data_IF_969939787797
#
_entry.id   IF_969939787797
#
_cell.length_a   1.000
_cell.length_b   1.000
_cell.length_c   1.000
_cell.angle_alpha   90.00
_cell.angle_beta   90.00
_cell.angle_gamma   90.00
#
_symmetry.space_group_name_H-M   'P 1'
#
loop_
_entity.id
_entity.type
_entity.pdbx_description
1 polymer ?
#
# COMPACT_ATOMS: atom_id res chain seq x y z
N UNK A 1 -11.38 3.49 -31.63
CA UNK A 1 -10.66 3.10 -30.59
C UNK A 1 -9.63 3.15 -29.79
N UNK A 2 -9.65 4.51 -29.82
CA UNK A 2 -8.16 4.96 -29.01
C UNK A 2 -8.55 5.12 -27.49
N UNK A 3 -7.65 4.32 -26.68
CA UNK A 3 -7.27 4.23 -25.35
C UNK A 3 -7.42 5.21 -24.71
N UNK A 4 -8.56 5.84 -24.00
CA UNK A 4 -8.35 6.55 -22.81
C UNK A 4 -6.93 6.25 -21.64
N UNK A 5 -5.85 6.07 -21.41
CA UNK A 5 -5.15 6.22 -20.51
C UNK A 5 -5.10 7.34 -19.71
N UNK A 6 -5.93 6.77 -18.59
CA UNK A 6 -6.16 7.49 -17.16
C UNK A 6 -4.71 7.83 -16.73
N UNK A 7 -4.34 8.82 -17.11
CA UNK A 7 -2.87 9.21 -16.24
C UNK A 7 -3.05 9.51 -14.77
N UNK A 8 -2.56 9.30 -13.69
CA UNK A 8 -2.78 9.65 -12.43
C UNK A 8 -2.70 11.21 -12.62
N UNK A 9 -3.67 11.97 -12.19
CA UNK A 9 -4.34 13.55 -12.70
C UNK A 9 -3.15 14.04 -11.79
N UNK A 10 -2.91 13.75 -10.38
CA UNK A 10 -1.88 14.55 -9.56
C UNK A 10 -0.73 14.97 -9.58
N UNK A 11 0.34 14.82 -10.99
CA UNK A 11 1.28 14.84 -11.31
C UNK A 11 1.21 15.79 -12.23
N UNK A 12 0.14 16.12 -13.26
CA UNK A 12 -0.46 16.79 -14.36
C UNK A 12 -0.83 18.20 -13.40
N UNK A 13 -0.74 18.37 -12.13
CA UNK A 13 -1.83 20.03 -11.42
C UNK A 13 -0.14 20.02 -10.58
N UNK A 14 0.50 19.42 -9.94
CA UNK A 14 1.33 19.79 -9.34
C UNK A 14 2.78 18.99 -9.60
N UNK A 15 3.81 18.78 -10.83
CA UNK A 15 4.69 18.34 -10.93
C UNK A 15 5.87 17.74 -9.44
N UNK A 16 5.45 18.72 -8.75
CA UNK A 16 6.46 18.88 -7.50
C UNK A 16 5.88 18.07 -6.24
N UNK A 17 4.71 17.91 -6.53
CA UNK A 17 4.05 17.12 -5.63
C UNK A 17 4.72 15.98 -4.91
N UNK A 18 4.72 16.05 -3.25
CA UNK A 18 5.86 14.68 -3.02
C UNK A 18 7.45 14.81 -2.49
N UNK A 19 7.88 15.77 -4.14
CA UNK A 19 9.51 15.92 -3.69
C UNK A 19 9.64 16.98 -2.24
N UNK A 20 11.06 17.13 -2.05
CA UNK A 20 11.80 18.06 -1.04
C UNK A 20 11.15 19.41 -1.40
N UNK A 21 11.05 20.03 -2.81
CA UNK A 21 11.10 21.53 -2.79
C UNK A 21 9.37 21.69 -3.44
N UNK A 22 8.23 20.97 -2.85
CA UNK A 22 7.02 20.97 -2.57
C UNK A 22 6.40 22.06 -2.23
N UNK A 23 6.01 23.27 -2.37
CA UNK A 23 5.49 24.58 -1.80
C UNK A 23 4.63 23.80 -1.01
N UNK A 24 4.00 23.02 -1.19
CA UNK A 24 2.76 22.51 -0.40
C UNK A 24 3.02 21.22 0.68
N UNK A 25 4.04 21.08 0.35
CA UNK A 25 4.51 19.47 1.55
C UNK A 25 3.77 18.90 1.77
N UNK A 26 2.93 17.87 -0.01
CA UNK A 26 2.58 17.25 0.44
C UNK A 26 3.45 15.53 0.94
N UNK A 27 4.05 15.81 1.42
CA UNK A 27 5.25 14.83 2.02
C UNK A 27 4.95 14.40 2.95
N UNK A 28 4.43 15.73 3.54
CA UNK A 28 4.15 15.56 5.36
C UNK A 28 2.99 14.79 5.38
N UNK A 29 1.95 14.57 4.54
CA UNK A 29 0.74 14.16 4.70
C UNK A 29 1.42 12.63 4.87
N UNK A 30 2.49 12.15 4.14
CA UNK A 30 2.51 10.87 4.31
C UNK A 30 3.30 10.59 5.41
N UNK A 31 4.82 11.19 6.00
CA UNK A 31 4.72 11.26 7.26
C UNK A 31 3.52 11.42 8.88
N UNK A 32 2.92 11.98 8.42
CA UNK A 32 1.76 12.16 9.38
C UNK A 32 1.17 10.61 9.00
N UNK A 33 0.61 9.63 8.01
CA UNK A 33 -0.02 8.36 8.10
C UNK A 33 1.53 7.66 8.66
N UNK A 34 2.38 7.78 8.51
CA UNK A 34 3.69 6.57 8.90
C UNK A 34 3.46 6.79 10.61
N UNK A 35 3.12 8.59 11.13
CA UNK A 35 3.28 8.60 12.66
C UNK A 35 2.38 8.19 13.12
N UNK A 36 0.87 8.29 12.86
CA UNK A 36 -0.41 8.40 13.17
C UNK A 36 -0.36 7.37 14.20
N UNK A 37 -0.31 5.91 14.17
CA UNK A 37 -0.51 5.35 14.78
C UNK A 37 0.15 5.58 16.31
N UNK A 38 1.49 5.78 16.72
CA UNK A 38 2.03 5.94 17.32
C UNK A 38 1.64 7.39 18.11
N UNK A 39 1.14 8.38 17.42
CA UNK A 39 -0.28 9.09 18.35
C UNK A 39 -0.57 8.94 18.66
N UNK A 40 -2.00 8.18 18.03
CA UNK A 40 -3.03 7.34 18.82
C UNK A 40 -2.77 6.48 20.09
N UNK A 41 -1.34 5.50 19.51
CA UNK A 41 -1.37 4.90 20.93
C UNK A 41 -0.68 5.26 22.23
N UNK A 42 0.17 6.88 21.69
CA UNK A 42 0.66 7.84 23.02
C UNK A 42 -0.44 8.38 23.43
N UNK A 43 -1.86 8.60 22.72
CA UNK A 43 -2.97 9.22 23.77
C UNK A 43 -3.96 8.20 24.13
N UNK A 44 -4.21 7.14 23.64
CA UNK A 44 -5.18 6.45 24.24
C UNK A 44 -4.78 5.47 24.73
N UNK A 45 -3.54 4.83 24.56
CA UNK A 45 -2.97 3.71 24.55
C UNK A 45 -2.94 2.25 23.44
N UNK A 46 -3.82 2.43 22.73
CA UNK A 46 -4.32 1.45 21.53
C UNK A 46 -4.58 2.25 20.29
N UNK A 47 -4.92 1.14 19.27
CA UNK A 47 -5.41 1.64 18.27
C UNK A 47 -6.79 0.34 17.95
N UNK A 48 -8.05 0.94 17.62
CA UNK A 48 -9.05 -0.03 17.59
C UNK A 48 -10.16 0.27 16.29
N UNK A 49 -10.84 1.32 16.09
CA UNK A 49 -11.79 1.94 15.57
C UNK A 49 -11.51 1.50 13.93
N UNK A 50 -10.09 2.61 13.58
CA UNK A 50 -9.59 2.23 12.37
C UNK A 50 -9.53 1.15 11.82
N UNK A 51 -8.85 0.20 13.10
CA UNK A 51 -8.47 -0.86 12.08
C UNK A 51 -10.04 -2.00 12.16
N UNK A 52 -11.04 -1.93 12.90
CA UNK A 52 -12.30 -2.58 12.48
C UNK A 52 -12.76 -2.18 11.70
N UNK A 53 -13.08 -1.17 11.05
CA UNK A 53 -13.60 -0.19 10.25
C UNK A 53 -12.76 -0.94 8.86
N UNK A 54 -11.66 -0.94 9.14
CA UNK A 54 -10.73 -1.72 7.50
C UNK A 54 -10.94 -2.94 7.49
N UNK A 55 -11.00 -3.25 8.34
CA UNK A 55 -11.28 -5.06 8.66
C UNK A 55 -12.73 -4.82 8.04
N UNK A 56 -13.90 -4.27 8.42
CA UNK A 56 -15.43 -4.54 8.05
C UNK A 56 -15.28 -4.27 6.75
N UNK A 57 -14.54 -3.23 5.72
CA UNK A 57 -14.83 -3.10 4.52
C UNK A 57 -14.19 -4.09 4.07
N UNK A 58 -13.13 -4.81 3.99
CA UNK A 58 -12.39 -5.79 3.36
C UNK A 58 -13.17 -6.93 3.61
N UNK A 59 -13.68 -7.12 4.39
CA UNK A 59 -14.96 -8.13 4.66
C UNK A 59 -16.12 -8.18 4.00
N UNK A 60 -17.06 -6.61 3.45
CA UNK A 60 -18.15 -6.27 2.79
C UNK A 60 -17.40 -6.78 1.49
N UNK A 61 -16.20 -6.51 1.09
CA UNK A 61 -16.08 -6.47 0.05
C UNK A 61 -15.72 -8.12 -0.49
N UNK A 62 -15.60 -9.53 0.37
CA UNK A 62 -15.57 -10.70 0.33
C UNK A 62 -16.92 -11.15 0.61
N UNK A 63 -17.82 -10.45 1.28
CA UNK A 63 -18.97 -11.22 0.99
C UNK A 63 -19.85 -10.57 0.06
N UNK A 64 -20.07 -9.32 -0.52
CA UNK A 64 -20.58 -8.86 -1.37
C UNK A 64 -20.46 -8.79 -2.64
N UNK A 65 -19.33 -9.30 -3.27
CA UNK A 65 -19.09 -9.64 -4.35
C UNK A 65 -18.81 -8.05 -5.11
N UNK A 66 -18.62 -6.68 -4.45
CA UNK A 66 -18.46 -5.80 -5.97
C UNK A 66 -16.89 -5.86 -6.71
N UNK A 67 -16.69 -7.27 -6.00
CA UNK A 67 -14.70 -6.80 -6.84
C UNK A 67 -14.30 -5.59 -6.77
N UNK A 68 -13.90 -4.80 -5.29
CA UNK A 68 -13.63 -3.93 -4.56
C UNK A 68 -11.85 -3.86 -5.21
N UNK A 69 -11.15 -2.88 -5.12
CA UNK A 69 -9.43 -3.16 -4.88
C UNK A 69 -9.36 -2.25 -3.72
N UNK A 70 -8.77 -3.33 -3.26
CA UNK A 70 -7.95 -2.97 -1.65
C UNK A 70 -6.37 -3.14 -1.59
N UNK A 71 -5.72 -2.38 -0.55
CA UNK A 71 -3.98 -2.56 -0.54
C UNK A 71 -3.74 -3.72 0.83
N UNK A 72 -3.80 -4.73 0.06
CA UNK A 72 -3.62 -5.64 1.12
C UNK A 72 -2.29 -6.67 0.63
N UNK A 73 -2.21 -7.45 1.90
CA UNK A 73 -0.59 -7.97 2.08
C UNK A 73 -0.58 -9.45 0.94
N UNK A 74 0.28 -9.34 0.09
CA UNK A 74 0.31 -10.37 -0.38
C UNK A 74 1.58 -10.93 -1.22
N UNK A 75 1.84 -12.17 -1.43
CA UNK A 75 3.52 -12.71 -1.63
C UNK A 75 3.33 -12.44 -3.52
N UNK A 76 4.04 -12.37 -3.78
CA UNK A 76 5.12 -12.64 -4.67
C UNK A 76 5.98 -11.55 -6.33
N UNK A 77 6.87 -11.24 -6.06
CA UNK A 77 7.68 -11.15 -7.29
C UNK A 77 7.48 -10.48 -8.30
N UNK A 78 6.64 -9.53 -8.11
CA UNK A 78 6.50 -7.98 -8.23
C UNK A 78 7.77 -6.62 -8.44
N UNK A 79 7.77 -6.02 -9.54
CA UNK A 79 8.87 -4.88 -8.50
C UNK A 79 10.09 -5.72 -8.42
N UNK A 80 10.56 -6.43 -9.29
CA UNK A 80 12.03 -7.02 -8.64
C UNK A 80 12.84 -7.38 -7.26
N UNK A 81 11.08 -7.80 -7.03
CA UNK A 81 11.66 -8.93 -5.31
C UNK A 81 11.43 -10.05 -5.75
N UNK A 82 12.20 -10.65 -5.71
CA UNK A 82 13.01 -12.07 -6.07
C UNK A 82 12.37 -12.94 -4.79
N UNK A 83 12.46 -12.56 -3.14
CA UNK A 83 11.94 -12.86 -2.02
C UNK A 83 10.81 -12.89 -1.72
N UNK A 84 10.08 -14.11 -0.82
CA UNK A 84 9.18 -14.44 -0.35
C UNK A 84 8.58 -13.27 0.50
N UNK A 85 8.41 -12.34 0.17
CA UNK A 85 7.85 -11.38 1.27
C UNK A 85 6.57 -11.04 1.03
N UNK A 86 5.66 -10.22 2.13
CA UNK A 86 3.92 -9.90 1.77
C UNK A 86 4.42 -8.18 2.01
N UNK A 87 4.09 -7.78 1.08
CA UNK A 87 3.89 -6.30 1.37
C UNK A 87 1.74 -6.00 0.73
N UNK A 88 1.83 -4.46 0.99
CA UNK A 88 0.35 -4.11 0.78
C UNK A 88 0.58 -3.56 -0.80
N UNK A 89 -0.27 -4.63 -1.86
CA UNK A 89 -0.23 -3.79 -3.09
C UNK A 89 -1.89 -4.01 -3.37
N UNK A 90 -2.12 -2.84 -4.27
CA UNK A 90 -3.53 -2.98 -4.66
C UNK A 90 -4.19 -4.29 -5.21
N UNK A 91 -4.91 -4.51 -4.57
CA UNK A 91 -5.13 -6.09 -4.77
C UNK A 91 -7.07 -6.13 -5.16
N UNK A 92 -7.59 -6.93 -6.30
CA UNK A 92 -8.69 -6.92 -6.84
C UNK A 92 -9.37 -8.21 -5.78
N UNK A 93 -10.71 -8.12 -4.94
CA UNK A 93 -10.90 -9.16 -3.78
C UNK A 93 -12.78 -9.01 -4.26
N UNK A 94 -13.08 -10.33 -3.94
CA UNK A 94 -14.11 -10.84 -3.87
C UNK A 94 -14.37 -11.64 -3.23
N UNK A 95 -15.74 -12.62 -3.45
CA UNK A 95 -16.12 -13.65 -2.59
C UNK A 95 -15.15 -14.96 -3.03
N UNK A 96 -14.44 -15.34 -3.46
CA UNK A 96 -13.56 -16.32 -4.28
C UNK A 96 -12.02 -15.40 -3.20
N UNK A 97 -12.05 -14.59 -2.46
CA UNK A 97 -10.70 -14.12 -1.68
C UNK A 97 -9.73 -12.84 -2.84
N UNK A 98 -8.98 -13.41 -3.08
CA UNK A 98 -7.79 -11.96 -3.66
C UNK A 98 -8.28 -13.05 -5.20
N UNK A 99 -8.21 -11.69 -5.96
CA UNK A 99 -8.20 -12.62 -7.89
C UNK A 99 -7.02 -11.87 -8.73
N UNK A 100 -6.75 -10.86 -8.15
CA UNK A 100 -5.76 -10.55 -8.69
C UNK A 100 -4.77 -9.25 -8.23
N UNK A 101 -3.56 -9.09 -8.31
CA UNK A 101 -2.68 -7.78 -7.88
C UNK A 101 -3.18 -6.70 -9.11
N UNK A 102 -3.57 -5.51 -8.82
CA UNK A 102 -3.18 -4.28 -9.70
C UNK A 102 -1.55 -4.15 -9.77
N UNK A 103 -1.19 -4.44 -11.37
CA UNK A 103 0.60 -4.02 -11.98
C UNK A 103 0.29 -2.35 -12.03
N UNK A 104 0.69 -1.71 -10.67
CA UNK A 104 0.58 0.03 -11.01
C UNK A 104 1.82 0.36 -11.91
N UNK A 105 1.82 1.48 -12.71
CA UNK A 105 2.95 1.90 -13.48
C UNK A 105 3.64 3.03 -12.22
N UNK A 106 4.37 2.36 -11.47
CA UNK A 106 5.32 3.30 -10.37
C UNK A 106 6.56 4.28 -11.53
N UNK A 107 6.87 5.27 -10.46
CA UNK A 107 8.24 5.48 -10.89
C UNK A 107 9.45 4.83 -10.60
N UNK A 108 10.71 5.15 -11.39
CA UNK A 108 11.86 4.09 -10.38
C UNK A 108 12.08 4.59 -8.81
N UNK A 109 12.07 5.93 -8.46
CA UNK A 109 12.09 6.41 -7.19
C UNK A 109 11.20 5.29 -6.39
N UNK A 110 10.01 5.48 -6.75
CA UNK A 110 8.60 4.53 -5.87
C UNK A 110 9.22 2.88 -5.88
N UNK A 111 9.34 2.59 -7.34
CA UNK A 111 10.21 1.23 -7.29
C UNK A 111 11.20 0.89 -6.52
N UNK A 112 11.95 1.77 -6.52
CA UNK A 112 13.26 1.72 -5.30
C UNK A 112 13.10 1.50 -3.85
N UNK A 113 12.02 2.33 -3.46
CA UNK A 113 11.71 2.43 -2.12
C UNK A 113 10.64 1.26 -2.06
N UNK A 114 9.95 1.04 -2.45
CA UNK A 114 9.28 -0.13 -2.51
C UNK A 114 10.09 -1.80 -2.28
N UNK A 115 10.93 -1.74 -2.98
CA UNK A 115 12.17 -2.32 -2.90
C UNK A 115 12.55 -2.59 -1.72
N UNK A 116 12.98 -1.39 -1.22
CA UNK A 116 13.49 -1.18 -0.13
C UNK A 116 12.65 -1.64 1.14
N UNK A 117 11.51 -1.51 1.12
CA UNK A 117 10.78 -2.05 2.08
C UNK A 117 10.55 -3.23 2.00
N UNK A 118 10.63 -4.24 0.95
CA UNK A 118 10.80 -5.65 0.79
C UNK A 118 11.87 -6.35 1.49
N UNK A 119 13.15 -5.56 1.13
CA UNK A 119 14.49 -5.92 1.77
C UNK A 119 14.16 -5.94 3.16
N UNK A 120 13.63 -4.92 3.27
CA UNK A 120 13.34 -4.46 5.32
C UNK A 120 12.91 -5.82 5.71
N UNK A 121 11.32 -6.41 5.20
CA UNK A 121 10.64 -7.07 5.64
C UNK A 121 11.40 -8.10 5.49
N UNK A 122 12.31 -9.04 4.44
CA UNK A 122 12.90 -10.08 4.01
C UNK A 122 13.93 -10.22 5.48
N UNK A 123 14.36 -9.22 5.44
CA UNK A 123 16.28 -9.30 6.51
C UNK A 123 15.62 -10.01 7.81
N UNK A 124 14.03 -9.58 8.24
CA UNK A 124 13.37 -10.33 9.73
C UNK A 124 12.90 -12.02 9.92
N UNK A 125 12.27 -11.77 8.51
CA UNK A 125 11.57 -12.56 7.96
C UNK A 125 12.42 -13.59 8.03
N UNK A 126 13.73 -13.79 7.54
CA UNK A 126 14.59 -14.92 6.96
C UNK A 126 15.21 -15.58 8.06
N UNK A 127 14.97 -14.81 8.90
CA UNK A 127 15.88 -15.17 10.04
C UNK A 127 14.84 -15.49 11.69
N UNK A 128 13.46 -15.72 10.70
CA UNK A 128 12.23 -16.60 11.84
C UNK A 128 12.50 -18.07 10.69
N UNK A 129 13.88 -18.88 11.87
CA UNK A 129 13.39 -20.19 11.50
C UNK A 129 12.34 -20.84 12.68
N UNK A 130 11.73 -21.98 12.36
CA UNK A 130 10.92 -22.44 12.55
C UNK A 130 9.44 -22.62 13.39
N UNK A 131 8.84 -22.07 13.11
CA UNK A 131 7.76 -21.75 13.64
C UNK A 131 6.69 -23.27 13.04
#
# INVERSE_FOLDING_TARGET
MATHKEKLIAPELNPEMGIANDSENWKEVHKMVAESAYKVIKLKGYTNWTAGLSVADLIESMLKNPSRIHPVSMVKGLYGTENEVFLSLPCILNTQGLISVINQKVEDDEAAQLKKSADTLWDIQKDLKDL
#
